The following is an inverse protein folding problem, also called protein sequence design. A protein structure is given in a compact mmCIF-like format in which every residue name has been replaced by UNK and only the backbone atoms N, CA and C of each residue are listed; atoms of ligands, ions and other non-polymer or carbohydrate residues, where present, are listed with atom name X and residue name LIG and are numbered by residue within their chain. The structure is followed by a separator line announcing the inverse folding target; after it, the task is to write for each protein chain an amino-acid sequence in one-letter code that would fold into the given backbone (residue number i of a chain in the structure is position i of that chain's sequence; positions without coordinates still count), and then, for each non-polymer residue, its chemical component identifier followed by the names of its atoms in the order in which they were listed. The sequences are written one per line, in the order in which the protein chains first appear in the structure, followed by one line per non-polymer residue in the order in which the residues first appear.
data_IF_402825018004
#
_entry.id   IF_402825018004
#
_cell.length_a   1.000
_cell.length_b   1.000
_cell.length_c   1.000
_cell.angle_alpha   90.00
_cell.angle_beta   90.00
_cell.angle_gamma   90.00
#
_symmetry.space_group_name_H-M   'P 1'
#
loop_
_entity.id
_entity.type
_entity.pdbx_description
1 polymer ?
#
# COMPACT_ATOMS: atom_id res chain seq x y z
N UNK A 1 65.60 30.58 14.11
CA UNK A 1 65.42 29.90 14.89
C UNK A 1 65.52 31.57 16.20
N UNK A 2 64.19 31.65 16.48
CA UNK A 2 63.90 32.46 17.31
C UNK A 2 62.50 32.44 18.27
N UNK A 3 62.08 31.68 19.04
CA UNK A 3 60.62 31.56 19.09
C UNK A 3 60.33 32.79 20.30
N UNK A 4 59.49 33.96 19.50
CA UNK A 4 58.74 34.93 20.16
C UNK A 4 57.68 33.99 21.16
N UNK A 5 57.39 33.98 21.85
CA UNK A 5 56.16 33.74 23.02
C UNK A 5 55.57 35.12 22.93
N UNK A 6 53.99 34.90 22.66
CA UNK A 6 52.74 35.48 22.81
C UNK A 6 52.32 35.03 23.76
N UNK A 7 51.89 36.04 25.00
CA UNK A 7 51.39 36.13 26.35
C UNK A 7 50.01 35.45 25.76
N UNK A 8 49.73 34.44 26.42
CA UNK A 8 47.72 33.88 26.42
C UNK A 8 47.17 34.47 27.95
N UNK A 9 46.99 35.48 27.75
CA UNK A 9 46.60 36.18 28.91
C UNK A 9 45.61 37.40 28.94
N UNK A 10 44.69 37.12 27.51
CA UNK A 10 43.92 38.07 27.24
C UNK A 10 41.96 37.24 27.74
N UNK A 11 41.96 37.45 29.09
CA UNK A 11 40.40 38.13 29.87
C UNK A 11 39.40 37.52 28.52
N UNK A 12 38.92 36.68 28.60
CA UNK A 12 37.88 36.76 28.46
C UNK A 12 36.17 36.41 29.39
N UNK A 13 36.10 37.79 29.96
CA UNK A 13 35.03 37.89 31.02
C UNK A 13 33.38 37.90 30.62
N UNK A 14 33.06 36.32 30.79
CA UNK A 14 31.63 36.35 30.40
C UNK A 14 31.15 37.17 31.16
N UNK A 15 29.90 38.12 30.93
CA UNK A 15 28.88 38.72 31.53
C UNK A 15 28.34 38.00 32.28
N UNK A 16 28.37 38.10 33.75
CA UNK A 16 27.66 37.87 34.89
C UNK A 16 26.24 38.52 34.75
N UNK A 17 25.37 37.70 34.31
CA UNK A 17 23.49 38.62 34.03
C UNK A 17 23.01 37.39 33.28
N UNK A 18 23.10 36.31 33.46
CA UNK A 18 22.04 35.41 32.19
C UNK A 18 21.06 34.84 33.99
N UNK A 19 19.47 35.18 33.76
CA UNK A 19 19.04 34.30 34.98
C UNK A 19 18.70 33.02 34.43
N UNK A 20 18.58 32.07 35.69
CA UNK A 20 18.84 30.94 35.55
C UNK A 20 17.43 30.30 34.26
N UNK A 21 17.81 29.40 33.22
CA UNK A 21 17.23 29.21 32.16
C UNK A 21 15.83 27.85 32.89
N UNK A 22 14.94 28.60 33.65
CA UNK A 22 14.27 27.48 34.23
C UNK A 22 13.64 26.41 32.78
N UNK A 23 14.25 25.20 32.65
CA UNK A 23 13.74 24.11 31.64
C UNK A 23 12.32 23.71 32.12
N UNK A 24 11.70 24.16 30.85
CA UNK A 24 10.42 23.44 31.03
C UNK A 24 10.01 22.56 30.69
N UNK A 25 10.17 21.52 31.34
CA UNK A 25 9.88 20.03 30.42
C UNK A 25 8.66 19.90 29.68
N UNK A 26 7.73 20.89 29.82
CA UNK A 26 6.43 20.63 29.17
C UNK A 26 6.51 21.07 27.70
N UNK A 27 8.11 21.81 27.08
CA UNK A 27 8.57 21.95 25.86
C UNK A 27 8.63 20.55 24.95
N UNK A 28 9.51 19.31 25.63
CA UNK A 28 10.09 18.70 24.81
C UNK A 28 8.60 17.50 24.81
N UNK A 29 7.87 17.50 25.78
CA UNK A 29 6.64 16.56 25.82
C UNK A 29 5.86 16.73 24.72
N UNK A 30 5.73 18.57 24.76
CA UNK A 30 4.48 18.75 23.77
C UNK A 30 4.76 18.62 22.54
N UNK A 31 6.58 18.78 22.30
CA UNK A 31 6.97 18.79 21.05
C UNK A 31 7.12 17.19 20.42
N UNK A 32 7.20 16.17 21.28
CA UNK A 32 7.10 14.87 21.31
C UNK A 32 5.69 14.45 20.67
N UNK A 33 4.65 14.83 21.14
CA UNK A 33 2.75 14.77 21.21
C UNK A 33 2.39 15.01 19.99
N UNK A 34 3.22 16.31 19.51
CA UNK A 34 2.80 17.05 17.87
C UNK A 34 4.02 16.22 17.21
N UNK A 35 4.92 15.76 17.46
CA UNK A 35 5.78 14.65 16.38
C UNK A 35 4.67 13.23 16.29
N UNK A 36 4.29 12.81 17.60
CA UNK A 36 3.91 11.29 17.42
C UNK A 36 2.30 11.33 16.81
N UNK A 37 1.74 12.70 16.97
CA UNK A 37 0.35 12.73 16.86
C UNK A 37 0.23 13.31 15.33
N UNK A 38 1.25 14.37 14.47
CA UNK A 38 1.51 14.57 13.06
C UNK A 38 1.81 13.51 12.25
N UNK A 39 2.96 12.73 12.90
CA UNK A 39 3.15 11.24 11.93
C UNK A 39 2.53 10.50 11.57
N UNK A 40 1.60 10.12 12.87
CA UNK A 40 0.08 9.06 13.19
C UNK A 40 -0.83 9.70 12.17
N UNK A 41 -1.08 11.11 11.67
CA UNK A 41 -1.85 11.56 10.86
C UNK A 41 -1.77 11.06 9.47
N UNK A 42 -0.13 11.29 9.08
CA UNK A 42 0.21 11.03 7.98
C UNK A 42 0.29 9.81 7.48
N UNK A 43 0.23 8.99 8.52
CA UNK A 43 0.82 7.58 7.74
C UNK A 43 -0.80 7.07 7.81
N UNK A 44 -1.47 7.38 8.54
CA UNK A 44 -3.62 6.58 8.72
C UNK A 44 -4.07 7.90 7.33
N UNK A 45 -3.61 9.00 7.34
CA UNK A 45 -4.16 9.53 5.58
C UNK A 45 -3.69 8.91 4.61
N UNK A 46 -2.54 8.68 4.61
CA UNK A 46 -1.42 8.45 3.47
C UNK A 46 -1.65 6.49 3.17
N UNK A 47 -1.35 6.04 4.21
CA UNK A 47 -2.19 4.51 4.51
C UNK A 47 -3.04 3.82 4.34
N UNK A 48 -4.02 4.61 5.43
CA UNK A 48 -5.09 4.09 5.37
C UNK A 48 -6.03 4.39 4.07
N UNK A 49 -5.99 5.61 3.43
CA UNK A 49 -6.56 6.13 2.06
C UNK A 49 -6.43 4.88 1.08
N UNK A 50 -4.94 4.68 1.07
CA UNK A 50 -4.41 4.04 -0.03
C UNK A 50 -5.08 2.47 0.14
N UNK A 51 -5.56 1.94 1.68
CA UNK A 51 -5.53 0.76 2.15
C UNK A 51 -7.18 0.67 1.79
N UNK A 52 -7.92 1.64 1.81
CA UNK A 52 -9.02 1.60 1.45
C UNK A 52 -9.81 1.59 0.36
N UNK A 53 -8.92 2.79 -0.51
CA UNK A 53 -9.00 2.88 -2.08
C UNK A 53 -8.85 1.24 -2.69
N UNK A 54 -7.55 0.76 -2.66
CA UNK A 54 -7.13 -0.26 -2.91
C UNK A 54 -8.33 -1.82 -2.88
N UNK A 55 -9.04 -1.33 -1.96
CA UNK A 55 -10.05 -2.65 -1.65
C UNK A 55 -11.35 -2.09 -2.05
N UNK A 56 -11.36 -0.69 -2.70
CA UNK A 56 -12.82 -0.67 -3.78
C UNK A 56 -12.63 -0.92 -5.50
N UNK A 57 -11.32 -1.30 -5.82
CA UNK A 57 -10.58 -1.79 -6.67
C UNK A 57 -11.07 -2.82 -7.02
N UNK A 58 -10.43 -4.05 -5.50
CA UNK A 58 -10.66 -5.31 -5.56
C UNK A 58 -11.86 -6.25 -5.86
N UNK A 59 -12.82 -5.05 -5.08
CA UNK A 59 -14.66 -5.24 -5.12
C UNK A 59 -15.18 -5.42 -7.02
N UNK A 60 -15.32 -4.55 -7.65
CA UNK A 60 -15.46 -4.21 -8.81
C UNK A 60 -14.99 -5.60 -9.72
N UNK A 61 -13.27 -6.31 -10.24
CA UNK A 61 -13.28 -7.03 -9.89
C UNK A 61 -13.73 -8.37 -9.75
N UNK A 62 -14.33 -8.66 -8.55
CA UNK A 62 -14.84 -9.93 -8.00
C UNK A 62 -16.19 -9.90 -8.31
N UNK A 63 -16.94 -8.55 -8.53
CA UNK A 63 -18.54 -8.67 -9.00
C UNK A 63 -18.63 -9.47 -10.09
N UNK A 64 -17.79 -8.89 -11.18
CA UNK A 64 -17.29 -9.53 -12.54
C UNK A 64 -17.47 -11.26 -12.29
N UNK A 65 -16.49 -11.42 -11.51
CA UNK A 65 -16.05 -12.80 -11.39
C UNK A 65 -16.63 -13.74 -10.85
N UNK A 66 -17.24 -13.37 -9.71
CA UNK A 66 -18.40 -14.27 -9.28
C UNK A 66 -19.30 -14.29 -9.62
N UNK A 67 -19.64 -13.79 -10.55
CA UNK A 67 -20.74 -13.83 -10.95
C UNK A 67 -20.41 -14.79 -12.36
N UNK A 68 -19.45 -15.24 -12.57
CA UNK A 68 -18.98 -16.97 -13.15
C UNK A 68 -19.38 -17.99 -12.10
N UNK A 69 -20.95 -19.10 -12.17
CA UNK A 69 -20.76 -19.75 -11.51
C UNK A 69 -19.37 -21.39 -11.55
N UNK A 70 -18.72 -21.25 -12.69
CA UNK A 70 -17.61 -21.75 -12.77
C UNK A 70 -16.05 -21.42 -12.20
N UNK A 71 -16.30 -20.09 -11.55
CA UNK A 71 -15.23 -19.64 -10.72
C UNK A 71 -15.55 -19.75 -9.45
N UNK A 72 -16.87 -19.54 -9.73
CA UNK A 72 -17.75 -20.08 -7.20
C UNK A 72 -17.30 -21.72 -7.64
N UNK A 73 -17.85 -22.08 -8.79
CA UNK A 73 -17.59 -23.70 -8.13
C UNK A 73 -16.69 -24.37 -7.56
N UNK A 74 -15.63 -23.62 -8.03
CA UNK A 74 -13.89 -23.91 -7.47
C UNK A 74 -13.33 -23.18 -6.54
N UNK A 75 -13.42 -22.12 -6.46
CA UNK A 75 -13.16 -21.13 -5.32
C UNK A 75 -13.90 -20.52 -4.34
N UNK A 76 -15.34 -21.34 -4.54
CA UNK A 76 -16.19 -21.13 -3.19
C UNK A 76 -16.90 -19.00 -3.67
N UNK A 77 -17.09 -18.67 -2.41
CA UNK A 77 -17.36 -17.69 -1.92
C UNK A 77 -16.02 -16.46 -1.50
N UNK A 78 -15.76 -15.56 -2.48
CA UNK A 78 -14.49 -14.90 -1.99
C UNK A 78 -14.48 -14.16 -0.09
N UNK A 79 -13.80 -14.52 0.85
CA UNK A 79 -13.67 -14.04 1.72
C UNK A 79 -13.13 -12.53 1.79
N UNK A 80 -11.35 -12.63 1.13
CA UNK A 80 -10.91 -11.61 1.16
C UNK A 80 -9.93 -12.16 -0.45
N UNK A 81 -9.24 -11.07 -0.89
CA UNK A 81 -8.87 -10.91 -1.75
C UNK A 81 -7.74 -9.80 -1.59
N UNK A 82 -6.64 -9.78 -1.67
CA UNK A 82 -5.32 -9.01 -1.70
C UNK A 82 -4.75 -8.74 -3.41
N UNK A 83 -4.19 -7.66 -3.81
CA UNK A 83 -3.98 -7.59 -5.05
C UNK A 83 -2.17 -7.46 -4.55
N UNK A 84 -1.61 -8.54 -5.93
CA UNK A 84 -0.22 -8.48 -5.35
C UNK A 84 0.76 -7.59 -6.25
N UNK A 85 0.71 -6.49 -5.90
CA UNK A 85 1.26 -4.96 -6.70
C UNK A 85 2.61 -5.92 -7.21
N UNK A 86 3.33 -6.19 -6.77
CA UNK A 86 4.87 -6.81 -7.17
C UNK A 86 4.74 -7.55 -8.26
N UNK A 87 3.64 -8.15 -8.38
CA UNK A 87 3.49 -9.56 -9.04
C UNK A 87 2.87 -8.96 -10.71
N UNK A 88 1.76 -8.00 -10.38
CA UNK A 88 1.12 -7.01 -11.30
C UNK A 88 2.09 -6.14 -11.69
N UNK A 89 2.83 -5.45 -11.29
CA UNK A 89 3.75 -4.55 -12.33
C UNK A 89 4.71 -5.41 -12.99
N UNK A 90 5.50 -6.48 -12.92
CA UNK A 90 5.98 -7.21 -13.20
C UNK A 90 5.16 -7.96 -14.69
N UNK A 91 3.89 -8.30 -14.57
CA UNK A 91 3.57 -8.58 -15.60
C UNK A 91 3.00 -7.05 -16.58
N UNK A 92 2.71 -8.04 -17.84
CA UNK A 92 1.76 -7.48 -18.56
C UNK A 92 1.20 -5.50 -17.83
N UNK A 93 0.74 -4.83 -18.18
CA UNK A 93 0.16 -3.34 -17.62
C UNK A 93 -0.96 -3.55 -17.48
N UNK A 94 -2.03 -4.98 -18.54
CA UNK A 94 -3.42 -5.35 -18.11
C UNK A 94 -3.24 -6.30 -17.66
N UNK A 95 -2.39 -6.83 -16.73
CA UNK A 95 -2.71 -7.99 -15.65
C UNK A 95 -2.38 -8.07 -14.72
N UNK A 96 -3.64 -8.41 -13.38
CA UNK A 96 -3.62 -8.32 -12.16
C UNK A 96 -3.36 -9.28 -11.43
N UNK A 97 -2.50 -9.48 -10.74
CA UNK A 97 -2.16 -10.58 -9.64
C UNK A 97 -3.00 -10.45 -8.39
N UNK A 98 -4.00 -11.62 -8.05
CA UNK A 98 -4.64 -11.13 -6.99
C UNK A 98 -4.02 -12.42 -5.99
N UNK A 99 -4.13 -12.09 -4.58
CA UNK A 99 -4.06 -13.55 -3.77
C UNK A 99 -5.16 -13.37 -3.22
N UNK A 100 -6.18 -14.50 -3.24
CA UNK A 100 -7.56 -14.94 -2.94
C UNK A 100 -7.62 -15.73 -1.70
N UNK A 101 -8.42 -15.58 -1.05
CA UNK A 101 -9.08 -16.70 0.40
C UNK A 101 -10.97 -16.86 -0.03
N UNK A 102 -10.84 -18.21 -0.77
CA UNK A 102 -12.23 -18.49 -0.78
C UNK A 102 -12.40 -19.30 0.37
N UNK A 103 -14.03 -19.64 -0.04
CA UNK A 103 -14.35 -20.89 0.90
C UNK A 103 -14.10 -22.09 0.93
N UNK A 104 -13.81 -22.32 -0.63
CA UNK A 104 -13.15 -24.11 -1.02
C UNK A 104 -11.38 -23.99 -1.28
N UNK A 105 -11.53 -22.64 -1.87
CA UNK A 105 -9.70 -22.38 -2.41
C UNK A 105 -9.51 -21.32 -1.70
N UNK A 106 -7.62 -21.10 -1.75
CA UNK A 106 -7.07 -20.40 -1.12
C UNK A 106 -5.98 -20.16 -2.52
N UNK A 107 -5.63 -18.96 -2.90
CA UNK A 107 -4.39 -18.93 -3.42
C UNK A 107 -4.51 -17.76 -4.63
N UNK A 108 -3.71 -18.04 -5.66
CA UNK A 108 -2.89 -16.89 -6.59
C UNK A 108 -4.10 -16.76 -7.75
N UNK A 109 -4.82 -15.73 -7.92
CA UNK A 109 -5.24 -15.86 -9.30
C UNK A 109 -5.11 -14.41 -9.98
N UNK A 110 -4.66 -14.41 -11.44
CA UNK A 110 -4.41 -13.49 -12.38
C UNK A 110 -5.14 -13.64 -13.36
N UNK A 111 -5.47 -11.93 -13.66
CA UNK A 111 -6.79 -11.78 -14.10
C UNK A 111 -6.82 -10.63 -15.33
N UNK A 112 -6.39 -11.03 -16.39
CA UNK A 112 -6.05 -10.11 -17.36
C UNK A 112 -7.51 -8.92 -17.80
N UNK A 113 -6.93 -7.98 -17.76
CA UNK A 113 -8.28 -6.66 -18.18
C UNK A 113 -8.25 -6.17 -19.65
N UNK A 114 -8.63 -5.38 -20.12
CA UNK A 114 -8.67 -4.61 -21.59
C UNK A 114 -9.36 -3.52 -21.49
N UNK A 115 -9.36 -2.47 -21.48
CA UNK A 115 -9.47 -0.75 -21.50
C UNK A 115 -10.50 -1.22 -23.11
N UNK A 116 -12.03 -1.12 -23.66
CA UNK A 116 -12.34 -0.54 -24.50
C UNK A 116 -12.21 0.52 -25.26
N UNK A 117 -12.31 1.16 -26.38
CA UNK A 117 -12.37 2.55 -27.22
C UNK A 117 -13.16 3.81 -26.30
N UNK A 118 -14.19 3.52 -25.56
CA UNK A 118 -14.80 3.53 -24.51
C UNK A 118 -14.40 4.47 -22.92
N UNK A 119 -13.46 2.97 -23.23
CA UNK A 119 -12.20 3.52 -21.50
C UNK A 119 -13.48 2.38 -20.28
N UNK A 120 -14.21 1.73 -20.81
CA UNK A 120 -14.76 0.61 -20.38
C UNK A 120 -13.65 -0.77 -19.87
N UNK A 121 -13.81 -0.94 -18.21
CA UNK A 121 -12.48 -2.73 -18.10
C UNK A 121 -13.10 -3.47 -18.51
N UNK A 122 -12.78 -4.30 -19.30
CA UNK A 122 -13.25 -5.63 -19.89
C UNK A 122 -12.47 -7.11 -19.11
N UNK A 123 -12.98 -7.71 -18.43
CA UNK A 123 -12.05 -9.05 -18.31
C UNK A 123 -11.90 -9.92 -19.83
N UNK A 124 -10.65 -9.98 -19.91
CA UNK A 124 -10.39 -11.19 -20.89
C UNK A 124 -10.56 -12.52 -20.82
N UNK A 125 -9.85 -12.88 -19.08
CA UNK A 125 -9.64 -13.73 -18.78
C UNK A 125 -9.04 -13.62 -17.28
N UNK A 126 -9.81 -14.79 -16.81
CA UNK A 126 -9.18 -15.44 -15.34
C UNK A 126 -8.35 -16.56 -14.92
N UNK A 127 -6.71 -16.32 -14.87
CA UNK A 127 -6.55 -17.69 -14.55
C UNK A 127 -6.13 -18.08 -13.18
N UNK A 128 -6.20 -19.10 -12.41
CA UNK A 128 -5.69 -19.55 -11.49
C UNK A 128 -5.45 -21.33 -11.57
N UNK A 129 -4.55 -21.40 -10.27
CA UNK A 129 -3.74 -22.88 -10.34
C UNK A 129 -4.52 -23.35 -9.05
N UNK A 130 -4.89 -24.87 -9.48
CA UNK A 130 -5.88 -25.36 -8.44
C UNK A 130 -4.93 -26.11 -7.49
N UNK A 131 -4.83 -26.69 -6.59
CA UNK A 131 -4.04 -27.68 -5.40
C UNK A 131 -3.49 -28.55 -5.98
N UNK A 132 -4.32 -29.25 -7.34
CA UNK A 132 -4.12 -30.30 -8.06
C UNK A 132 -3.15 -30.31 -9.05
N UNK A 133 -2.26 -29.18 -9.05
CA UNK A 133 -1.23 -28.11 -10.08
C UNK A 133 -1.81 -28.07 -11.32
N UNK A 134 -3.41 -28.15 -11.87
CA UNK A 134 -4.18 -27.79 -12.92
C UNK A 134 -4.75 -26.35 -12.80
N UNK A 135 -4.17 -26.08 -14.02
CA UNK A 135 -4.35 -24.33 -14.67
C UNK A 135 -5.46 -24.02 -15.16
N UNK A 136 -6.25 -23.25 -14.28
CA UNK A 136 -8.10 -23.06 -14.82
C UNK A 136 -8.44 -21.48 -15.58
N UNK A 137 -8.16 -21.67 -16.64
CA UNK A 137 -9.01 -20.67 -17.78
C UNK A 137 -10.24 -20.12 -18.12
N UNK A 138 -10.54 -19.11 -16.99
CA UNK A 138 -11.95 -18.63 -17.48
C UNK A 138 -11.91 -17.40 -18.51
N UNK A 139 -12.58 -17.24 -19.84
CA UNK A 139 -13.36 -16.37 -20.31
C UNK A 139 -14.31 -16.06 -19.58
N UNK A 140 -15.32 -14.79 -18.89
CA UNK A 140 -16.15 -14.31 -18.34
C UNK A 140 -16.55 -14.03 -19.41
N UNK A 141 -18.53 -14.27 -19.70
CA UNK A 141 -18.81 -14.31 -21.14
C UNK A 141 -19.34 -12.46 -20.98
N UNK A 142 -18.40 -11.62 -21.42
CA UNK A 142 -18.75 -10.65 -21.69
C UNK A 142 -20.22 -10.82 -22.63
N UNK A 143 -21.20 -10.31 -21.85
CA UNK A 143 -22.57 -10.13 -22.12
C UNK A 143 -22.87 -8.22 -22.70
N UNK A 144 -22.52 -8.23 -24.00
CA UNK A 144 -22.84 -7.28 -24.75
C UNK A 144 -23.56 -6.68 -24.35
N UNK A 145 -24.03 -6.11 -23.68
CA UNK A 145 -25.12 -4.88 -23.59
C UNK A 145 -25.16 -4.40 -24.59
N UNK A 146 -26.19 -4.84 -25.54
CA UNK A 146 -27.09 -3.87 -26.57
C UNK A 146 -27.17 -2.41 -26.34
#
# INVERSE_FOLDING_TARGET
MAEFWVDDDRIDERPAGLPPRKRSWLIPVLLACGVAGGGALLLVCCGGLFRFGMGALSESVWQKVESDPRFTAHVGQVKKSQMVYGASFVADEDVLVFDVEGTKWNGRVTVKYMNDDAGDEQIIWVRFTLPSGEIVELKPKIEATD
#
